data_IF_382940676719
#
_entry.id   IF_382940676719
#
_cell.length_a   1.000
_cell.length_b   1.000
_cell.length_c   1.000
_cell.angle_alpha   90.00
_cell.angle_beta   90.00
_cell.angle_gamma   90.00
#
_symmetry.space_group_name_H-M   'P 1'
#
loop_
_entity.id
_entity.type
_entity.pdbx_description
1 polymer ?
#
# COMPACT_ATOMS: atom_id res chain seq x y z
N UNK A 1 -1.52 -0.10 18.47
CA UNK A 1 -2.23 -0.84 17.60
C UNK A 1 -1.21 0.62 16.74
N UNK A 2 -0.76 -0.01 15.25
CA UNK A 2 -0.23 0.46 13.75
C UNK A 2 -1.61 0.61 13.34
N UNK A 3 -1.63 2.06 12.95
CA UNK A 3 -2.90 2.14 11.64
C UNK A 3 -3.00 1.82 10.29
N UNK A 4 -3.70 1.20 9.46
CA UNK A 4 -3.21 1.83 7.72
C UNK A 4 -4.07 2.54 7.77
N UNK A 5 -3.63 3.53 6.80
CA UNK A 5 -3.82 4.96 6.51
C UNK A 5 -4.00 4.67 4.71
N UNK A 6 -5.13 4.96 4.15
CA UNK A 6 -5.24 4.85 2.47
C UNK A 6 -5.46 6.27 2.16
N UNK A 7 -4.88 6.85 0.98
CA UNK A 7 -5.10 8.08 0.65
C UNK A 7 -5.16 7.66 -0.73
N UNK A 8 -6.76 7.90 -1.54
CA UNK A 8 -6.84 8.05 -2.79
C UNK A 8 -7.73 9.13 -3.19
N UNK A 9 -7.25 9.21 -4.53
CA UNK A 9 -8.64 10.11 -5.30
C UNK A 9 -9.35 9.63 -5.85
N UNK A 10 -10.86 9.86 -6.16
CA UNK A 10 -11.74 8.72 -6.82
C UNK A 10 -12.70 8.94 -7.23
N UNK A 11 -13.70 8.78 -8.43
CA UNK A 11 -14.50 9.32 -9.22
C UNK A 11 -15.59 9.58 -8.50
N UNK A 12 -16.72 10.28 -8.78
CA UNK A 12 -17.86 9.44 -8.52
C UNK A 12 -18.66 8.14 -8.39
N UNK A 13 -18.70 7.51 -9.70
CA UNK A 13 -18.68 6.16 -10.12
C UNK A 13 -17.26 4.85 -10.00
N UNK A 14 -16.04 5.87 -8.76
CA UNK A 14 -15.50 4.84 -8.37
C UNK A 14 -14.45 4.36 -8.82
N UNK A 15 -13.70 5.12 -9.91
CA UNK A 15 -12.12 5.15 -10.28
C UNK A 15 -11.76 5.45 -9.78
N UNK A 16 -10.22 5.25 -9.15
CA UNK A 16 -9.02 6.26 -9.26
C UNK A 16 -7.87 5.92 -10.33
N UNK A 17 -8.13 5.67 -11.51
CA UNK A 17 -7.90 6.49 -12.51
C UNK A 17 -9.00 5.51 -13.94
N UNK A 18 -8.31 6.80 -14.99
CA UNK A 18 -8.66 6.23 -16.71
C UNK A 18 -8.60 5.19 -17.26
N UNK A 19 -8.90 4.39 -17.98
CA UNK A 19 -8.98 3.27 -18.84
C UNK A 19 -7.36 3.05 -19.22
N UNK A 20 -6.83 4.31 -19.59
CA UNK A 20 -5.30 4.28 -19.88
C UNK A 20 -4.45 4.29 -18.50
N UNK A 21 -4.73 4.38 -17.24
CA UNK A 21 -4.37 4.84 -16.08
C UNK A 21 -3.93 6.09 -15.52
N UNK A 22 -4.25 7.27 -17.08
CA UNK A 22 -3.98 8.79 -16.37
C UNK A 22 -5.06 9.41 -14.95
N UNK A 23 -4.48 9.82 -14.25
CA UNK A 23 -4.78 10.37 -13.47
C UNK A 23 -5.39 12.01 -12.99
N UNK A 24 -5.07 12.46 -14.49
CA UNK A 24 -4.95 14.17 -14.40
C UNK A 24 -6.02 14.67 -13.80
N UNK A 25 -7.27 14.07 -14.16
CA UNK A 25 -8.85 14.59 -13.77
C UNK A 25 -8.53 14.74 -12.17
N UNK A 26 -7.67 13.99 -11.34
CA UNK A 26 -7.68 14.03 -10.44
C UNK A 26 -6.78 14.95 -9.21
N UNK A 27 -6.21 16.40 -10.51
CA UNK A 27 -5.37 17.07 -9.76
C UNK A 27 -6.56 18.34 -9.81
N UNK A 28 -6.73 18.79 -8.46
CA UNK A 28 -7.15 20.07 -7.98
C UNK A 28 -5.50 20.66 -7.42
N UNK A 29 -5.41 21.92 -7.73
CA UNK A 29 -3.99 22.68 -7.27
C UNK A 29 -5.58 24.04 -6.55
N UNK A 30 -5.92 23.72 -5.27
CA UNK A 30 -6.45 25.12 -5.04
C UNK A 30 -5.84 24.40 -3.67
N UNK A 31 -6.08 26.10 -2.98
CA UNK A 31 -5.11 26.74 -1.02
C UNK A 31 -5.80 24.80 -0.76
N UNK A 32 -6.91 24.26 -0.27
CA UNK A 32 -7.57 23.77 0.44
C UNK A 32 -6.69 22.58 0.26
N UNK A 33 -6.55 22.08 -1.04
CA UNK A 33 -6.16 20.38 -1.54
C UNK A 33 -4.70 20.76 -1.18
N UNK A 34 -3.75 21.80 -1.07
CA UNK A 34 -2.45 21.64 -1.09
C UNK A 34 -2.32 21.51 0.62
N UNK A 35 -3.63 21.79 1.66
CA UNK A 35 -3.36 21.75 2.89
C UNK A 35 -3.52 20.87 3.72
N UNK A 36 -4.59 19.88 3.20
CA UNK A 36 -5.14 18.32 2.92
C UNK A 36 -4.05 17.24 2.04
N UNK A 37 -2.99 17.79 1.00
CA UNK A 37 -2.20 16.78 0.69
C UNK A 37 -0.91 16.69 2.08
N UNK A 38 -0.79 18.31 2.06
CA UNK A 38 0.31 17.89 3.07
C UNK A 38 0.23 17.54 4.63
N UNK A 39 -1.01 17.61 4.87
CA UNK A 39 -1.78 17.35 6.55
C UNK A 39 -1.73 15.74 5.83
N UNK A 40 -1.52 15.34 4.99
CA UNK A 40 -1.65 13.36 4.62
C UNK A 40 -0.29 12.93 4.97
N UNK A 41 0.32 13.85 3.83
CA UNK A 41 2.36 13.48 4.32
C UNK A 41 2.69 13.38 5.65
N UNK A 42 2.29 14.23 6.88
CA UNK A 42 2.77 14.17 8.02
C UNK A 42 2.85 12.73 8.76
N UNK A 43 3.65 12.17 9.02
CA UNK A 43 3.81 10.79 9.98
C UNK A 43 4.96 10.22 9.59
N UNK A 44 6.18 9.54 10.39
CA UNK A 44 6.55 8.50 9.67
C UNK A 44 6.38 6.90 9.90
N UNK A 45 5.51 7.13 8.98
CA UNK A 45 4.99 5.47 8.60
C UNK A 45 5.34 4.89 6.98
N UNK A 46 5.39 3.92 6.89
CA UNK A 46 5.82 2.84 6.18
C UNK A 46 4.55 2.80 5.02
N UNK A 47 5.58 3.36 4.02
CA UNK A 47 4.65 3.97 2.45
C UNK A 47 4.17 2.55 1.91
N UNK A 48 3.30 2.03 1.37
CA UNK A 48 2.63 0.66 0.72
C UNK A 48 2.67 0.86 -0.51
N UNK A 49 3.19 -0.01 -1.51
CA UNK A 49 2.71 0.44 -3.36
C UNK A 49 2.33 -1.34 -3.53
N UNK A 50 1.84 -1.41 -4.86
CA UNK A 50 2.12 -2.59 -5.62
C UNK A 50 3.19 -1.71 -6.66
N UNK A 51 3.36 -2.49 -7.70
CA UNK A 51 4.20 -2.42 -9.38
C UNK A 51 4.01 -1.30 -9.67
N UNK A 52 2.90 -1.23 -10.42
CA UNK A 52 1.98 0.00 -10.99
C UNK A 52 1.99 1.34 -10.30
N UNK A 53 1.72 1.46 -8.87
CA UNK A 53 1.73 2.28 -8.29
C UNK A 53 3.10 3.46 -7.89
N UNK A 54 3.90 2.48 -7.55
CA UNK A 54 5.44 2.08 -6.99
C UNK A 54 6.20 3.24 -8.68
N UNK A 55 5.72 2.50 -9.75
CA UNK A 55 6.99 2.67 -11.32
C UNK A 55 6.55 4.16 -11.35
N UNK A 56 5.03 4.93 -11.07
CA UNK A 56 4.48 6.16 -11.45
C UNK A 56 4.91 7.31 -10.61
N UNK A 57 4.85 6.52 -9.10
CA UNK A 57 5.58 7.50 -7.65
C UNK A 57 7.48 7.62 -7.82
N UNK A 58 7.87 6.47 -8.22
CA UNK A 58 9.15 6.53 -8.23
C UNK A 58 9.84 7.40 -9.27
N UNK A 59 9.16 7.54 -10.60
CA UNK A 59 9.13 8.44 -11.95
C UNK A 59 9.11 9.87 -11.72
N UNK A 60 8.10 10.11 -10.67
CA UNK A 60 7.61 11.94 -10.30
C UNK A 60 8.17 12.60 -9.46
N UNK A 61 8.24 11.52 -8.24
CA UNK A 61 8.84 12.16 -6.49
C UNK A 61 10.46 12.66 -6.16
N UNK A 62 11.39 11.72 -7.09
CA UNK A 62 12.15 12.34 -7.20
C UNK A 62 12.91 13.59 -8.10
N UNK A 63 11.84 13.85 -8.94
CA UNK A 63 12.40 15.13 -9.73
C UNK A 63 12.34 16.65 -9.30
N UNK A 64 12.91 17.32 -10.06
CA UNK A 64 13.24 18.76 -9.61
C UNK A 64 11.99 19.44 -9.62
N UNK A 65 11.26 19.05 -10.79
CA UNK A 65 9.87 19.61 -11.11
C UNK A 65 9.10 19.09 -9.42
N UNK A 66 9.03 17.96 -9.45
CA UNK A 66 8.20 17.66 -7.64
C UNK A 66 8.74 18.73 -6.56
N UNK A 67 9.80 18.68 -6.39
CA UNK A 67 10.34 19.44 -5.40
C UNK A 67 10.18 20.97 -5.23
N UNK A 68 10.38 21.68 -6.54
CA UNK A 68 9.62 22.95 -7.02
C UNK A 68 8.53 23.44 -6.89
N UNK A 69 7.88 22.14 -7.02
CA UNK A 69 5.93 22.32 -7.02
C UNK A 69 5.52 22.17 -5.51
N UNK A 70 6.19 21.09 -5.08
CA UNK A 70 5.81 20.51 -3.58
C UNK A 70 7.02 20.31 -2.85
N UNK A 71 8.02 20.98 -2.40
CA UNK A 71 8.90 21.17 -1.62
C UNK A 71 8.98 19.92 -0.37
N UNK A 72 7.72 20.35 0.52
CA UNK A 72 7.85 19.49 1.88
C UNK A 72 7.31 17.99 1.14
N UNK A 73 6.26 18.00 0.64
CA UNK A 73 5.71 16.35 0.30
C UNK A 73 6.76 16.05 -0.82
N UNK A 74 7.45 16.78 -1.66
CA UNK A 74 8.51 15.77 -2.03
C UNK A 74 9.86 15.57 -1.17
N UNK A 75 10.61 16.06 -0.45
CA UNK A 75 11.29 15.88 0.63
C UNK A 75 10.62 14.58 1.39
N UNK A 76 9.40 14.68 1.75
CA UNK A 76 8.34 13.68 2.53
C UNK A 76 8.72 11.87 1.65
N UNK A 77 8.29 12.12 0.59
CA UNK A 77 8.21 10.99 -0.33
C UNK A 77 9.50 10.22 -0.25
N UNK A 78 10.90 10.84 -0.39
CA UNK A 78 12.18 10.80 -0.83
C UNK A 78 12.70 10.06 0.38
N UNK A 79 12.34 10.67 1.37
CA UNK A 79 13.05 10.26 2.98
C UNK A 79 11.97 9.09 3.25
N UNK A 80 10.97 8.42 3.01
CA UNK A 80 10.18 8.00 4.20
C UNK A 80 10.79 6.28 3.81
N UNK A 81 10.13 5.38 4.26
CA UNK A 81 10.59 4.23 4.15
C UNK A 81 9.40 3.88 3.31
N UNK A 82 10.04 2.59 2.48
CA UNK A 82 8.58 2.23 1.56
C UNK A 82 9.16 0.71 1.35
N UNK A 83 7.81 0.12 1.18
CA UNK A 83 7.49 -1.07 0.34
C UNK A 83 6.80 -1.41 -0.91
N UNK A 84 7.93 -1.96 -1.64
CA UNK A 84 6.77 -2.39 -3.09
C UNK A 84 6.17 -3.90 -2.93
N UNK A 85 5.20 -4.50 -3.39
CA UNK A 85 4.72 -5.88 -3.40
C UNK A 85 4.66 -6.01 -4.86
N UNK A 86 5.34 -6.82 -5.52
CA UNK A 86 5.52 -7.52 -6.75
C UNK A 86 5.82 -8.60 -7.00
N UNK A 87 5.28 -9.47 -7.63
CA UNK A 87 5.95 -10.72 -8.51
C UNK A 87 7.13 -10.52 -9.41
N UNK A 88 6.89 -10.11 -10.12
CA UNK A 88 7.41 -9.59 -11.22
C UNK A 88 8.88 -8.48 -11.42
N UNK A 89 9.09 -7.52 -10.33
CA UNK A 89 9.71 -6.99 -10.77
C UNK A 89 10.69 -7.46 -10.09
N UNK A 90 11.93 -7.39 -10.47
CA UNK A 90 13.42 -7.38 -10.17
C UNK A 90 13.70 -6.62 -9.06
N UNK A 91 14.27 -5.29 -9.30
CA UNK A 91 14.93 -4.39 -8.49
C UNK A 91 13.46 -3.11 -8.35
N UNK A 92 14.16 -2.18 -7.04
CA UNK A 92 12.99 -1.11 -6.44
C UNK A 92 14.12 0.34 -6.66
N UNK A 93 14.50 1.20 -7.57
CA UNK A 93 15.70 1.89 -7.55
C UNK A 93 15.31 2.96 -6.66
N UNK A 94 14.30 3.13 -6.18
CA UNK A 94 13.98 4.75 -5.43
C UNK A 94 14.59 4.25 -3.63
N UNK A 95 14.79 5.25 -3.48
CA UNK A 95 15.60 5.26 -2.17
C UNK A 95 14.47 5.15 -1.15
N UNK A 96 14.79 4.43 0.05
CA UNK A 96 14.19 3.70 1.26
C UNK A 96 12.99 2.72 0.64
N UNK A 97 13.47 1.89 -0.37
CA UNK A 97 12.33 1.00 -1.11
C UNK A 97 12.90 -0.33 -0.39
N UNK A 98 12.02 -1.68 0.17
CA UNK A 98 12.07 -2.67 -0.16
C UNK A 98 11.18 -3.28 -1.25
N UNK A 99 11.58 -4.33 -1.55
CA UNK A 99 11.31 -4.94 -2.52
C UNK A 99 10.20 -6.39 -2.06
N UNK A 100 9.26 -6.70 -1.61
CA UNK A 100 8.54 -7.69 -1.38
C UNK A 100 7.56 -8.83 -2.76
N UNK A 101 8.37 -9.97 -2.45
CA UNK A 101 7.65 -11.01 -3.60
C UNK A 101 6.57 -11.47 -3.07
N UNK A 102 6.43 -12.13 -1.50
CA UNK A 102 5.08 -12.49 -1.29
C UNK A 102 3.93 -11.81 -0.71
N UNK A 103 3.12 -11.97 -0.26
CA UNK A 103 1.89 -11.28 0.03
C UNK A 103 1.88 -10.63 1.28
N UNK A 104 1.54 -9.48 1.22
CA UNK A 104 1.41 -8.52 2.19
C UNK A 104 1.13 -8.62 3.98
N UNK A 105 0.34 -9.34 3.70
CA UNK A 105 -0.34 -9.74 5.54
C UNK A 105 0.57 -10.70 5.74
N UNK A 106 1.59 -11.85 5.42
CA UNK A 106 2.86 -12.83 5.40
C UNK A 106 3.88 -11.54 6.01
N UNK A 107 3.95 -10.74 5.07
CA UNK A 107 4.93 -9.70 5.29
C UNK A 107 4.97 -9.00 7.08
N UNK A 108 3.57 -8.53 7.21
CA UNK A 108 3.22 -7.40 8.21
C UNK A 108 3.27 -8.77 9.47
N UNK A 109 3.14 -10.18 9.35
CA UNK A 109 2.89 -11.07 10.77
C UNK A 109 4.57 -11.05 11.15
N UNK A 110 5.36 -10.60 10.08
CA UNK A 110 6.75 -11.38 10.59
C UNK A 110 7.43 -10.28 11.19
N UNK A 111 7.25 -8.95 10.43
CA UNK A 111 7.83 -7.65 10.58
C UNK A 111 7.57 -7.30 12.28
N UNK A 112 6.22 -7.96 13.11
CA UNK A 112 5.67 -7.23 14.08
C UNK A 112 5.71 -8.59 15.05
N UNK A 113 6.38 -9.38 14.37
CA UNK A 113 6.42 -10.47 15.43
C UNK A 113 5.40 -10.77 16.05
N UNK A 114 3.90 -11.03 15.05
CA UNK A 114 2.34 -11.28 15.23
C UNK A 114 2.27 -12.87 15.31
N UNK A 115 3.60 -13.41 15.50
CA UNK A 115 3.52 -15.18 15.12
C UNK A 115 3.17 -16.61 15.86
N UNK A 116 2.14 -15.39 16.92
CA UNK A 116 1.41 -16.84 17.56
C UNK A 116 0.88 -17.75 16.61
N UNK A 117 0.42 -17.02 15.56
CA UNK A 117 -0.54 -17.65 14.60
C UNK A 117 0.75 -18.81 13.37
N UNK A 118 1.80 -18.72 13.73
CA UNK A 118 3.01 -19.30 12.73
C UNK A 118 3.24 -20.67 13.24
N UNK A 119 2.83 -20.99 14.42
CA UNK A 119 2.93 -21.95 15.34
C UNK A 119 2.38 -23.14 15.13
N UNK A 120 0.51 -23.07 14.58
CA UNK A 120 -0.49 -23.79 14.39
C UNK A 120 -1.02 -23.37 13.27
N UNK A 121 -0.59 -24.47 12.23
CA UNK A 121 -1.62 -24.19 10.81
C UNK A 121 -2.59 -24.74 10.79
N UNK A 122 -3.94 -23.91 11.38
CA UNK A 122 -5.55 -24.01 11.51
C UNK A 122 -5.80 -23.46 10.15
N UNK A 123 -5.35 -22.48 9.36
CA UNK A 123 -4.95 -22.44 7.87
C UNK A 123 -4.63 -23.06 6.88
N UNK A 124 -5.64 -24.17 6.27
CA UNK A 124 -5.05 -25.50 5.29
C UNK A 124 -4.36 -24.45 4.28
N UNK A 125 -3.55 -25.49 3.37
CA UNK A 125 -3.31 -25.74 2.35
C UNK A 125 -4.85 -25.37 1.15
N UNK A 126 -4.57 -24.29 0.17
CA UNK A 126 -5.84 -23.85 -0.22
C UNK A 126 -5.51 -24.78 -1.55
N UNK A 127 -5.57 -26.08 -2.16
CA UNK A 127 -5.07 -26.56 -3.20
C UNK A 127 -6.93 -27.62 -3.47
N UNK A 128 -7.03 -26.62 -4.21
CA UNK A 128 -8.28 -26.96 -5.41
C UNK A 128 -9.41 -27.67 -4.73
N UNK A 129 -9.71 -28.41 -4.04
CA UNK A 129 -10.50 -29.39 -3.97
C UNK A 129 -11.79 -29.23 -2.62
N UNK A 130 -13.24 -28.68 -2.94
CA UNK A 130 -13.93 -28.85 -1.97
C UNK A 130 -14.28 -29.80 -0.78
N UNK A 131 -13.75 -28.88 0.65
CA UNK A 131 -14.05 -29.76 1.66
C UNK A 131 -15.41 -28.89 2.42
N UNK A 132 -16.33 -29.30 2.23
CA UNK A 132 -17.55 -28.42 2.88
C UNK A 132 -17.50 -29.62 4.26
N UNK A 133 -16.82 -29.05 5.16
CA UNK A 133 -16.94 -29.77 6.82
C UNK A 133 -17.64 -28.98 7.49
N UNK A 134 -18.08 -29.38 8.37
CA UNK A 134 -19.32 -29.05 9.03
C UNK A 134 -18.90 -28.17 10.37
N UNK A 135 -19.60 -26.88 10.55
CA UNK A 135 -19.15 -26.18 12.09
C UNK A 135 -18.80 -26.92 13.10
N UNK A 136 -18.08 -27.20 13.77
CA UNK A 136 -17.84 -28.04 15.36
C UNK A 136 -19.59 -27.91 15.85
N UNK A 137 -19.51 -28.87 16.43
CA UNK A 137 -21.30 -29.34 17.39
C UNK A 137 -21.02 -27.67 18.41
N UNK A 138 -19.79 -27.97 18.98
CA UNK A 138 -19.34 -26.96 20.57
C UNK A 138 -19.58 -25.26 20.07
N UNK A 139 -19.84 -24.53 18.80
CA UNK A 139 -20.42 -24.02 18.62
C UNK A 139 -21.72 -23.79 18.43
N UNK A 140 -22.77 -24.44 18.71
CA UNK A 140 -24.30 -24.11 18.74
C UNK A 140 -24.69 -24.02 19.67
N UNK A 141 -24.63 -23.59 20.48
CA UNK A 141 -25.26 -23.00 21.80
C UNK A 141 -25.26 -21.56 22.29
N UNK A 142 -26.48 -20.59 22.20
CA UNK A 142 -26.78 -19.55 22.36
C UNK A 142 -27.40 -18.93 21.25
#
# INVERSE_FOLDING_TARGET
MRRVMVFNMISLDGYIADANGDMSWARQQDKEWNEFTQGNAKGDSLMLFGRKTYDLMAGFWPTSTATAMMPEVAERMNSAKKAVFSRSMEMAGWKNTTLVKGDPGLYFLDQYNLGFFAQNPVYGVYDGQTIADPIPKKLQRG
#
